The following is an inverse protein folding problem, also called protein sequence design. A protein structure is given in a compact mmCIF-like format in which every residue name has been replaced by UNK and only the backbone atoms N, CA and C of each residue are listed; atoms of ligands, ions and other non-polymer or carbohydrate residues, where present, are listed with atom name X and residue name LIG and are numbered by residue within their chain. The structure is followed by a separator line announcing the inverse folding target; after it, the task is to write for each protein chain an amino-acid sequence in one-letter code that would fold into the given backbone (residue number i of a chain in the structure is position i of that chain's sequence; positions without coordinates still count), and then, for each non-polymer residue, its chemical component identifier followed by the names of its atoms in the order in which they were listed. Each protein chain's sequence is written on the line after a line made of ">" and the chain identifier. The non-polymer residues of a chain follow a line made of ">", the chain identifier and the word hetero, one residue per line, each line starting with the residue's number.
data_IF_023575049066
#
_entry.id   IF_023575049066
#
_cell.length_a   1.000
_cell.length_b   1.000
_cell.length_c   1.000
_cell.angle_alpha   90.00
_cell.angle_beta   90.00
_cell.angle_gamma   90.00
#
_symmetry.space_group_name_H-M   'P 1'
#
loop_
_entity.id
_entity.type
_entity.pdbx_description
1 polymer ?
#
# COMPACT_ATOMS: atom_id res chain seq x y z
N UNK A 1 -4.63 7.01 -7.31
CA UNK A 1 -5.52 8.49 -6.54
C UNK A 1 -6.81 9.11 -7.61
N UNK A 2 -6.64 9.34 -8.54
CA UNK A 2 -7.89 9.70 -9.33
C UNK A 2 -8.73 8.27 -9.60
N UNK A 3 -8.64 7.40 -9.55
CA UNK A 3 -9.53 6.50 -9.76
C UNK A 3 -9.86 6.21 -8.22
N UNK A 4 -9.63 6.42 -7.27
CA UNK A 4 -9.92 6.02 -6.06
C UNK A 4 -10.99 7.10 -5.89
N UNK A 5 -11.06 8.38 -6.11
CA UNK A 5 -11.97 9.51 -6.09
C UNK A 5 -13.45 9.30 -7.25
N UNK A 6 -12.83 8.74 -8.22
CA UNK A 6 -14.23 8.16 -9.04
C UNK A 6 -15.41 6.77 -8.34
N UNK A 7 -13.95 6.33 -7.82
CA UNK A 7 -14.83 5.07 -7.46
C UNK A 7 -15.63 5.15 -6.04
N UNK A 8 -15.14 6.88 -5.35
CA UNK A 8 -15.72 6.96 -4.09
C UNK A 8 -16.64 7.61 -4.16
N UNK A 9 -17.12 8.47 -5.87
CA UNK A 9 -18.02 9.05 -6.37
C UNK A 9 -19.17 8.09 -6.79
N UNK A 10 -19.11 6.92 -6.76
CA UNK A 10 -19.94 5.85 -7.70
C UNK A 10 -19.32 5.64 -9.28
N UNK A 11 -18.30 6.16 -9.89
CA UNK A 11 -18.27 6.50 -11.13
C UNK A 11 -17.42 5.25 -11.28
N UNK A 12 -17.66 3.66 -10.82
CA UNK A 12 -16.69 3.02 -10.86
C UNK A 12 -16.23 2.14 -12.84
N UNK A 13 -16.98 2.57 -13.60
CA UNK A 13 -16.89 2.31 -15.37
C UNK A 13 -15.45 3.04 -15.80
N UNK A 14 -15.53 4.33 -15.07
CA UNK A 14 -14.25 5.44 -15.31
C UNK A 14 -13.46 5.28 -14.72
N UNK A 15 -13.36 5.01 -13.00
CA UNK A 15 -12.19 4.08 -12.02
C UNK A 15 -11.72 2.95 -12.77
N UNK A 16 -12.45 2.12 -13.38
CA UNK A 16 -11.55 1.07 -14.53
C UNK A 16 -10.73 1.29 -15.22
N UNK A 17 -11.31 2.60 -16.47
CA UNK A 17 -10.92 2.48 -16.94
C UNK A 17 -9.19 3.43 -16.62
N UNK A 18 -9.14 4.08 -15.57
CA UNK A 18 -8.11 4.76 -15.30
C UNK A 18 -6.82 3.55 -14.68
N UNK A 19 -7.62 2.10 -14.06
CA UNK A 19 -6.62 1.24 -13.91
C UNK A 19 -6.07 0.59 -14.83
N UNK A 20 -6.92 0.62 -16.35
CA UNK A 20 -6.86 -0.19 -17.22
C UNK A 20 -5.68 0.50 -18.23
N UNK A 21 -5.63 1.86 -18.28
CA UNK A 21 -4.84 2.81 -18.99
C UNK A 21 -3.77 2.44 -18.29
N UNK A 22 -2.99 2.29 -16.65
CA UNK A 22 -1.48 1.21 -16.61
C UNK A 22 -1.40 0.28 -17.03
N UNK A 23 -2.59 -0.94 -17.20
CA UNK A 23 -2.49 -2.08 -17.49
C UNK A 23 -2.47 -2.64 -18.58
N UNK A 24 -2.72 -1.34 -19.41
CA UNK A 24 -2.44 -1.57 -21.12
C UNK A 24 -1.22 -1.26 -21.64
N UNK A 25 -0.89 0.09 -20.65
CA UNK A 25 0.50 0.62 -20.89
C UNK A 25 1.94 -0.64 -20.40
N UNK A 26 1.59 -1.26 -19.16
CA UNK A 26 2.44 -3.08 -18.64
C UNK A 26 2.26 -3.31 -19.69
N UNK A 27 1.06 -3.27 -20.37
CA UNK A 27 0.73 -5.18 -21.95
C UNK A 27 1.67 -4.76 -22.76
N UNK A 28 2.48 -3.32 -23.30
CA UNK A 28 2.64 -3.24 -24.02
C UNK A 28 3.72 -3.96 -24.34
N UNK A 29 4.01 -4.61 -25.88
CA UNK A 29 5.53 -5.54 -26.22
C UNK A 29 6.68 -4.94 -25.93
N UNK A 30 6.67 -4.07 -26.22
CA UNK A 30 7.93 -2.54 -25.55
C UNK A 30 8.36 -2.82 -24.46
N UNK A 31 7.37 -3.18 -23.22
CA UNK A 31 6.99 -3.60 -22.02
C UNK A 31 7.75 -4.96 -21.59
N UNK A 32 8.06 -5.43 -22.13
CA UNK A 32 8.26 -7.11 -21.93
C UNK A 32 10.21 -7.37 -22.51
N UNK A 33 10.69 -7.56 -21.11
CA UNK A 33 12.09 -8.00 -21.48
C UNK A 33 12.06 -9.25 -21.71
N UNK A 34 13.14 -9.75 -22.73
CA UNK A 34 13.23 -11.07 -23.14
C UNK A 34 14.74 -11.33 -22.64
N UNK A 35 14.90 -12.66 -22.83
CA UNK A 35 16.05 -13.03 -22.47
C UNK A 35 17.11 -13.26 -23.81
N UNK A 36 18.24 -13.49 -24.19
CA UNK A 36 19.13 -14.00 -25.09
C UNK A 36 18.46 -14.70 -26.52
N UNK A 37 17.57 -15.86 -25.89
CA UNK A 37 17.14 -16.92 -26.25
C UNK A 37 16.09 -16.16 -26.87
N UNK A 38 15.34 -15.03 -26.68
CA UNK A 38 14.23 -14.71 -27.43
C UNK A 38 12.57 -14.72 -26.25
N UNK A 39 12.76 -15.40 -25.36
CA UNK A 39 11.87 -15.81 -24.60
C UNK A 39 12.01 -14.80 -23.60
N UNK A 40 10.70 -14.47 -23.34
CA UNK A 40 10.21 -13.10 -22.19
C UNK A 40 10.81 -14.21 -20.77
N UNK A 41 11.12 -13.32 -19.92
CA UNK A 41 12.14 -12.85 -18.88
C UNK A 41 11.61 -13.45 -17.60
N UNK A 42 10.10 -13.43 -17.64
CA UNK A 42 8.69 -13.33 -17.09
C UNK A 42 7.60 -13.76 -17.48
N UNK A 43 6.60 -14.41 -16.64
CA UNK A 43 5.14 -14.87 -17.27
C UNK A 43 4.76 -13.48 -17.39
N UNK A 44 4.48 -12.82 -18.05
CA UNK A 44 3.75 -11.64 -18.47
C UNK A 44 2.17 -11.83 -18.99
N UNK A 45 1.29 -11.89 -17.23
CA UNK A 45 -0.16 -12.22 -17.38
C UNK A 45 -0.38 -10.44 -17.51
N UNK A 46 -0.27 -9.78 -17.46
CA UNK A 46 -0.99 -8.29 -17.17
C UNK A 46 -1.65 -7.92 -18.56
N UNK A 47 -2.96 -7.48 -18.55
CA UNK A 47 -4.25 -7.68 -19.26
C UNK A 47 -5.07 -6.61 -18.92
N UNK A 48 -5.76 -5.78 -19.56
CA UNK A 48 -7.02 -4.92 -19.01
C UNK A 48 -8.26 -5.57 -18.08
N UNK A 49 -8.65 -5.29 -17.81
CA UNK A 49 -10.08 -5.56 -17.35
C UNK A 49 -11.39 -5.86 -17.97
N UNK A 50 -11.52 -6.49 -18.43
CA UNK A 50 -12.90 -6.35 -19.16
C UNK A 50 -14.08 -5.90 -18.87
N UNK A 51 -14.94 -5.06 -19.45
CA UNK A 51 -16.01 -4.04 -18.73
C UNK A 51 -16.66 -4.66 -17.77
N UNK A 52 -17.26 -6.02 -18.15
CA UNK A 52 -17.89 -6.82 -17.33
C UNK A 52 -17.39 -7.42 -15.89
N UNK A 53 -16.03 -6.69 -16.15
CA UNK A 53 -15.51 -7.70 -14.58
C UNK A 53 -15.72 -7.63 -13.13
N UNK A 54 -16.00 -8.48 -12.41
CA UNK A 54 -16.94 -8.70 -11.40
C UNK A 54 -15.90 -7.01 -10.51
N UNK A 55 -14.97 -7.52 -10.18
CA UNK A 55 -14.10 -6.43 -9.10
C UNK A 55 -14.78 -4.92 -9.69
N UNK A 56 -14.83 -4.57 -10.55
CA UNK A 56 -16.11 -3.25 -11.08
C UNK A 56 -17.50 -3.29 -10.54
N UNK A 57 -18.17 -4.14 -10.20
CA UNK A 57 -19.42 -4.24 -10.07
C UNK A 57 -20.28 -3.18 -9.12
N UNK A 58 -19.57 -3.17 -7.61
CA UNK A 58 -19.66 -2.69 -6.58
C UNK A 58 -18.60 -1.57 -6.14
N UNK A 59 -18.65 -0.51 -5.23
CA UNK A 59 -17.50 0.13 -4.75
C UNK A 59 -16.60 -0.76 -4.23
N UNK A 60 -17.13 -1.30 -2.86
CA UNK A 60 -16.34 -1.79 -2.20
C UNK A 60 -15.16 -3.10 -3.15
N UNK A 61 -15.66 -3.87 -4.30
CA UNK A 61 -14.60 -4.55 -4.70
C UNK A 61 -13.87 -4.10 -5.91
N UNK A 62 -14.06 -2.70 -6.28
CA UNK A 62 -13.61 -1.48 -7.37
C UNK A 62 -12.25 -1.29 -5.88
N UNK A 63 -12.56 -0.36 -5.12
CA UNK A 63 -11.46 -0.25 -3.94
C UNK A 63 -10.51 -1.11 -4.09
N UNK A 64 -10.84 -2.21 -3.72
CA UNK A 64 -9.84 -3.22 -3.89
C UNK A 64 -8.88 -3.89 -4.85
N UNK A 65 -9.81 -3.69 -5.97
CA UNK A 65 -9.06 -3.94 -7.10
C UNK A 65 -7.85 -2.58 -7.36
N UNK A 66 -8.54 -1.14 -6.95
CA UNK A 66 -7.84 0.04 -7.14
C UNK A 66 -6.59 -0.83 -6.46
N UNK A 67 -6.49 -0.49 -4.71
CA UNK A 67 -5.32 -0.63 -3.70
C UNK A 67 -4.21 -1.72 -4.87
N UNK A 68 -5.05 -3.08 -4.67
CA UNK A 68 -4.00 -3.95 -5.76
C UNK A 68 -3.44 -2.96 -6.34
N UNK A 69 -3.91 -2.79 -7.94
CA UNK A 69 -2.99 -2.08 -9.00
C UNK A 69 -1.91 -0.99 -8.47
N UNK A 70 -2.11 -0.56 -7.58
CA UNK A 70 -1.38 0.50 -7.06
C UNK A 70 -0.18 -0.24 -6.06
N UNK A 71 -0.67 -1.31 -5.49
CA UNK A 71 0.20 -2.16 -5.02
C UNK A 71 1.55 -2.54 -5.54
N UNK A 72 1.11 -3.24 -6.70
CA UNK A 72 1.73 -3.93 -8.14
C UNK A 72 2.30 -2.50 -8.32
N UNK A 73 1.80 -1.44 -8.78
CA UNK A 73 2.51 -0.14 -9.75
C UNK A 73 3.66 0.23 -8.98
N UNK A 74 3.62 0.57 -7.73
CA UNK A 74 4.32 1.45 -7.22
C UNK A 74 5.03 0.25 -6.09
N UNK A 75 5.34 -0.78 -6.50
CA UNK A 75 6.14 -2.07 -5.80
C UNK A 75 7.62 -1.35 -5.74
N UNK A 76 8.19 -1.64 -4.84
CA UNK A 76 9.81 -1.17 -4.55
C UNK A 76 10.13 0.63 -4.38
N UNK A 77 8.93 1.10 -4.44
CA UNK A 77 8.88 2.72 -3.95
C UNK A 77 8.81 3.58 -2.91
N UNK A 78 8.72 2.79 -2.12
CA UNK A 78 8.55 2.76 -0.26
C UNK A 78 7.13 3.10 -0.41
N UNK A 79 5.81 3.14 -1.20
CA UNK A 79 4.61 3.60 -1.16
C UNK A 79 4.31 3.25 -0.15
N UNK A 80 3.98 1.94 0.20
CA UNK A 80 2.88 0.76 0.37
C UNK A 80 2.92 1.45 1.84
N UNK A 81 3.44 1.69 3.04
CA UNK A 81 3.30 2.39 4.39
C UNK A 81 2.25 3.41 4.06
N UNK A 82 2.37 4.54 3.47
CA UNK A 82 2.13 5.61 3.53
C UNK A 82 0.51 5.02 3.00
N UNK A 83 0.16 4.60 1.96
CA UNK A 83 -0.73 3.92 1.28
C UNK A 83 -1.87 3.56 2.41
N UNK A 84 -1.54 2.51 3.05
CA UNK A 84 -2.43 1.39 4.57
C UNK A 84 -2.43 2.54 5.60
N UNK A 85 -1.78 3.26 5.63
CA UNK A 85 -1.73 4.53 6.46
C UNK A 85 -2.87 5.43 6.49
N UNK A 86 -2.94 6.00 4.79
CA UNK A 86 -4.32 6.99 4.67
C UNK A 86 -5.32 6.20 4.07
N UNK A 87 -5.96 5.03 3.92
CA UNK A 87 -6.53 4.02 3.96
C UNK A 87 -7.33 3.64 5.41
N UNK A 88 -6.90 3.75 6.73
CA UNK A 88 -7.58 3.81 7.54
C UNK A 88 -6.06 2.79 8.76
N UNK A 89 -6.19 2.98 9.92
CA UNK A 89 -5.35 2.33 10.76
C UNK A 89 -5.55 0.95 11.38
N UNK A 90 -6.98 0.70 11.17
CA UNK A 90 -7.77 -0.30 10.64
C UNK A 90 -7.44 -1.59 9.61
N UNK A 91 -7.34 -0.53 8.78
CA UNK A 91 -7.30 -1.53 7.18
C UNK A 91 -5.59 -2.10 6.80
N UNK A 92 -4.72 -0.49 7.51
CA UNK A 92 -3.25 -0.95 7.81
C UNK A 92 -2.81 -2.41 8.34
N UNK A 93 -3.66 -2.41 10.17
CA UNK A 93 -3.60 -3.61 10.74
C UNK A 93 -3.79 -4.42 10.09
N UNK A 94 -5.07 -4.93 9.72
CA UNK A 94 -5.47 -5.98 8.80
C UNK A 94 -4.72 -6.44 7.57
N UNK A 95 -4.33 -5.21 6.89
CA UNK A 95 -3.17 -6.12 5.56
C UNK A 95 -1.85 -6.80 5.82
N UNK A 96 -1.18 -5.24 7.19
CA UNK A 96 0.15 -5.94 7.75
C UNK A 96 -0.13 -7.15 8.47
N UNK A 97 -1.11 -7.28 9.32
CA UNK A 97 -1.79 -8.67 9.57
C UNK A 97 -1.64 -10.22 9.01
N UNK A 98 -1.81 -9.84 7.58
CA UNK A 98 -2.20 -10.78 6.54
C UNK A 98 -1.07 -11.06 6.20
N UNK A 99 -0.03 -9.91 5.59
CA UNK A 99 1.23 -10.13 5.17
C UNK A 99 2.26 -11.11 5.76
N UNK A 100 1.92 -10.61 7.57
CA UNK A 100 2.66 -11.09 8.43
C UNK A 100 3.15 -12.64 8.77
N UNK A 101 1.64 -12.55 8.49
CA UNK A 101 0.86 -14.68 8.89
C UNK A 101 1.44 -15.42 7.40
N UNK A 102 1.18 -14.40 6.24
CA UNK A 102 1.79 -14.97 5.22
C UNK A 102 3.32 -15.89 5.26
N UNK A 103 4.21 -14.77 5.49
CA UNK A 103 5.22 -15.03 5.68
C UNK A 103 6.06 -15.36 6.55
N UNK A 104 5.12 -15.43 7.51
CA UNK A 104 5.62 -16.58 8.93
C UNK A 104 5.65 -18.21 8.40
N UNK A 105 5.08 -18.54 7.17
CA UNK A 105 4.94 -20.11 6.65
C UNK A 105 6.44 -19.82 5.85
N UNK A 106 7.28 -19.20 5.13
CA UNK A 106 8.11 -19.00 4.52
C UNK A 106 9.31 -18.85 5.29
N UNK A 107 9.14 -17.41 6.23
CA UNK A 107 10.19 -16.90 6.79
C UNK A 107 10.28 -16.80 8.23
N UNK A 108 11.51 -17.82 8.58
CA UNK A 108 11.30 -17.82 10.31
C UNK A 108 11.77 -16.56 10.88
N UNK A 109 12.23 -15.49 10.53
CA UNK A 109 12.36 -14.09 10.53
C UNK A 109 11.28 -13.43 11.61
N UNK A 110 9.99 -13.84 10.92
CA UNK A 110 8.68 -13.28 10.84
C UNK A 110 8.21 -13.83 12.33
N UNK A 111 8.80 -14.90 13.16
CA UNK A 111 8.54 -15.54 14.42
C UNK A 111 8.04 -14.83 15.27
N UNK A 112 7.28 -14.23 16.01
CA UNK A 112 7.11 -13.57 16.95
C UNK A 112 6.27 -12.04 16.51
N UNK A 113 7.16 -11.70 15.15
CA UNK A 113 6.57 -10.13 14.69
C UNK A 113 5.21 -10.25 14.59
N UNK A 114 4.57 -9.29 14.78
CA UNK A 114 3.06 -8.65 14.83
C UNK A 114 3.20 -7.68 14.46
N UNK A 115 1.71 -7.53 13.24
CA UNK A 115 1.74 -5.58 12.84
C UNK A 115 1.49 -5.03 13.97
N UNK A 116 1.46 -3.60 13.65
CA UNK A 116 1.63 -2.24 14.56
C UNK A 116 -0.05 -2.53 14.51
N UNK A 117 -0.47 -1.79 15.46
CA UNK A 117 -1.65 -1.33 16.18
C UNK A 117 -2.43 -0.71 15.49
N UNK A 118 -3.76 -0.25 15.27
CA UNK A 118 -4.55 0.86 14.51
C UNK A 118 -4.00 2.19 14.71
N UNK A 119 -3.82 2.69 16.01
CA UNK A 119 -3.14 3.92 16.36
C UNK A 119 -1.79 4.05 16.00
N UNK A 120 -0.81 3.40 15.95
CA UNK A 120 0.38 3.62 15.22
C UNK A 120 0.49 4.00 13.51
N UNK A 121 -0.37 4.85 12.91
CA UNK A 121 -0.11 5.39 11.79
C UNK A 121 0.81 6.49 11.35
N UNK A 122 1.62 6.83 12.46
CA UNK A 122 2.84 7.60 12.79
C UNK A 122 4.28 6.97 13.54
N UNK A 123 5.22 7.39 12.45
CA UNK A 123 6.30 6.95 13.46
C UNK A 123 6.31 7.33 14.69
N UNK A 124 7.18 6.97 15.42
CA UNK A 124 7.57 7.16 17.01
C UNK A 124 8.63 8.62 16.44
N UNK A 125 8.58 9.76 17.46
CA UNK A 125 9.57 10.86 17.45
C UNK A 125 10.96 9.78 18.43
N UNK A 126 12.14 9.85 17.18
CA UNK A 126 13.45 9.59 18.35
C UNK A 126 13.67 9.90 19.62
N UNK A 127 14.08 8.89 20.16
CA UNK A 127 14.25 9.18 21.86
C UNK A 127 15.39 10.43 21.88
N UNK A 128 16.05 10.43 20.93
CA UNK A 128 17.54 11.29 21.40
C UNK A 128 17.29 12.85 20.95
N UNK A 129 15.90 13.39 19.77
CA UNK A 129 15.37 14.48 19.54
C UNK A 129 14.65 14.90 20.72
N UNK A 130 13.59 13.45 21.60
CA UNK A 130 13.20 14.31 22.59
C UNK A 130 14.05 15.03 23.77
N UNK A 131 14.74 14.29 24.32
CA UNK A 131 15.47 14.70 24.92
C UNK A 131 16.55 16.22 24.33
N UNK A 132 17.14 15.87 23.30
CA UNK A 132 17.58 17.06 23.11
C UNK A 132 16.76 18.36 23.03
N UNK A 133 15.55 18.23 22.43
CA UNK A 133 15.01 19.39 22.71
C UNK A 133 14.71 19.90 24.03
N UNK A 134 14.72 19.30 25.28
CA UNK A 134 15.06 19.34 26.52
C UNK A 134 13.65 19.78 27.21
N UNK A 135 13.40 21.06 28.55
CA UNK A 135 12.80 21.76 28.77
C UNK A 135 12.43 22.81 29.14
N UNK A 136 11.21 23.60 28.96
CA UNK A 136 10.85 24.79 29.76
C UNK A 136 11.27 25.44 30.50
N UNK A 137 10.99 26.46 30.96
CA UNK A 137 11.79 27.36 32.52
C UNK A 137 10.65 26.73 33.55
N UNK A 138 9.32 25.92 33.34
CA UNK A 138 8.58 25.35 34.28
C UNK A 138 9.21 23.99 34.74
N UNK A 139 9.88 23.33 33.95
CA UNK A 139 10.58 21.56 33.76
C UNK A 139 9.35 21.16 32.54
N UNK A 140 8.48 21.66 31.89
CA UNK A 140 7.59 20.97 30.63
C UNK A 140 8.57 20.73 30.02
N UNK A 141 8.25 19.85 28.91
CA UNK A 141 9.19 19.11 28.00
C UNK A 141 8.61 20.06 26.42
N UNK A 142 9.58 20.60 25.63
CA UNK A 142 9.02 21.03 24.35
C UNK A 142 8.73 19.94 23.31
N UNK A 143 9.78 18.73 23.64
CA UNK A 143 8.78 17.92 22.65
C UNK A 143 8.34 16.42 23.65
N UNK A 144 7.12 15.63 22.86
CA UNK A 144 6.95 15.07 23.64
C UNK A 144 6.70 13.48 22.71
N UNK A 145 6.63 12.20 23.03
CA UNK A 145 6.34 11.34 21.71
C UNK A 145 4.65 11.07 21.59
N UNK A 146 4.14 11.05 20.22
CA UNK A 146 3.12 10.87 20.24
C UNK A 146 2.45 9.76 20.97
N UNK A 147 1.13 10.04 21.26
CA UNK A 147 0.42 9.15 21.88
C UNK A 147 0.59 7.86 22.01
N UNK A 148 0.82 7.07 20.82
CA UNK A 148 0.79 5.73 20.22
C UNK A 148 1.87 4.90 20.29
N UNK A 149 2.94 5.92 21.00
CA UNK A 149 4.01 5.12 21.07
C UNK A 149 4.82 5.73 22.89
N UNK A 150 3.75 5.90 23.42
CA UNK A 150 3.86 6.73 24.63
C UNK A 150 3.83 4.86 25.86
#
# INVERSE_FOLDING_TARGET
>A
LYAECLANDGELSAAMQQVNDIRERAAKPDNIIYLEDGTPAANYLVKPYPSSHAAFSNKETCIKAIHMERKLELAMEGQRFFDLVRWGGDYMNKELTAYINYEKQYLTKFYGVSAPTASKTMFPIPETEIQTAGNDENGQAYLVQNDAWK
#
